data_IF_098925158009
#
_entry.id   IF_098925158009
#
_cell.length_a   1.000
_cell.length_b   1.000
_cell.length_c   1.000
_cell.angle_alpha   90.00
_cell.angle_beta   90.00
_cell.angle_gamma   90.00
#
_symmetry.space_group_name_H-M   'P 1'
#
loop_
_entity.id
_entity.type
_entity.pdbx_description
1 polymer ?
#
# COMPACT_ATOMS: atom_id res chain seq x y z
N UNK A 1 -1.14 -20.59 9.24
CA UNK A 1 -2.02 -21.36 7.97
C UNK A 1 -1.24 -22.58 7.70
N UNK A 2 0.35 -22.17 7.35
CA UNK A 2 1.26 -23.32 7.15
C UNK A 2 1.53 -24.37 8.10
N UNK A 3 1.23 -23.79 9.44
CA UNK A 3 1.39 -24.84 10.78
C UNK A 3 0.01 -26.24 10.34
N UNK A 4 -0.92 -25.49 10.31
CA UNK A 4 -2.33 -26.21 10.14
C UNK A 4 -2.46 -27.12 8.61
N UNK A 5 -1.51 -26.73 7.64
CA UNK A 5 -1.40 -27.76 6.30
C UNK A 5 -0.49 -28.64 6.74
N UNK A 6 0.85 -28.24 7.56
CA UNK A 6 1.93 -29.46 8.31
C UNK A 6 1.00 -30.62 9.28
N UNK A 7 -0.13 -30.04 9.55
CA UNK A 7 -0.69 -30.87 10.65
C UNK A 7 -2.20 -32.10 9.69
N UNK A 8 -1.79 -31.86 8.19
CA UNK A 8 -2.65 -32.14 7.71
C UNK A 8 -4.38 -31.86 7.66
N UNK A 9 -4.39 -30.98 8.32
CA UNK A 9 -5.67 -30.49 8.66
C UNK A 9 -6.57 -29.59 7.61
N UNK A 10 -6.00 -28.96 6.28
CA UNK A 10 -6.41 -28.34 5.47
C UNK A 10 -6.01 -29.50 4.15
N UNK A 11 -6.93 -29.08 3.09
CA UNK A 11 -6.45 -29.57 2.32
C UNK A 11 -5.79 -29.46 1.33
N UNK A 12 -4.80 -30.29 0.59
CA UNK A 12 -3.76 -30.04 -0.10
C UNK A 12 -3.25 -31.08 -1.33
N UNK A 13 -2.74 -30.08 -2.48
CA UNK A 13 -2.77 -30.80 -4.28
C UNK A 13 -1.56 -31.72 -4.32
N UNK A 14 -1.58 -32.60 -4.70
CA UNK A 14 -0.39 -33.29 -4.92
C UNK A 14 0.38 -32.92 -6.28
N UNK A 15 1.60 -32.32 -6.27
CA UNK A 15 2.31 -32.07 -7.58
C UNK A 15 3.80 -32.61 -7.46
N UNK A 16 3.79 -32.81 -9.08
CA UNK A 16 5.35 -33.19 -9.33
C UNK A 16 6.00 -31.95 -9.60
N UNK A 17 7.51 -32.64 -9.05
CA UNK A 17 8.48 -31.23 -9.13
C UNK A 17 8.83 -30.89 -10.05
N UNK A 18 9.55 -29.72 -10.79
CA UNK A 18 9.72 -29.34 -11.88
C UNK A 18 10.96 -29.89 -12.13
N UNK A 19 11.75 -30.29 -11.57
CA UNK A 19 13.31 -30.44 -11.34
C UNK A 19 13.69 -31.73 -10.47
N UNK A 20 14.16 -32.59 -10.99
CA UNK A 20 14.18 -33.66 -10.75
C UNK A 20 13.96 -34.72 -9.61
N UNK A 21 13.76 -35.67 -9.73
CA UNK A 21 13.03 -36.87 -8.68
C UNK A 21 11.46 -37.03 -8.81
N UNK A 22 10.54 -37.93 -8.79
CA UNK A 22 9.31 -38.48 -9.48
C UNK A 22 8.78 -38.33 -8.46
N UNK A 23 9.25 -37.91 -7.23
CA UNK A 23 8.68 -37.99 -5.75
C UNK A 23 7.39 -36.88 -5.92
N UNK A 24 6.45 -36.70 -6.04
CA UNK A 24 4.82 -36.03 -5.55
C UNK A 24 5.08 -35.31 -4.28
N UNK A 25 4.95 -34.34 -4.24
CA UNK A 25 4.57 -33.27 -2.71
C UNK A 25 3.59 -32.48 -2.78
N UNK A 26 3.11 -32.33 -1.70
CA UNK A 26 1.82 -31.83 -1.33
C UNK A 26 2.38 -30.42 -1.40
N UNK A 27 1.12 -29.49 -1.86
CA UNK A 27 0.80 -28.30 -2.49
C UNK A 27 -0.41 -27.88 -1.47
N UNK A 28 0.25 -26.54 -1.13
CA UNK A 28 -1.33 -25.77 -0.39
C UNK A 28 -0.95 -24.24 -0.32
N UNK A 29 -1.67 -23.46 -1.11
CA UNK A 29 -1.87 -22.10 -1.54
C UNK A 29 -2.54 -21.72 0.02
N UNK A 30 -2.66 -21.78 0.57
CA UNK A 30 -3.31 -21.47 2.11
C UNK A 30 -2.79 -20.27 2.33
N UNK A 31 -1.53 -20.20 2.91
CA UNK A 31 -0.76 -19.33 3.28
C UNK A 31 -0.69 -17.70 2.28
N UNK A 32 -0.78 -18.15 0.91
CA UNK A 32 -1.16 -16.86 0.19
C UNK A 32 -2.61 -16.49 0.11
N UNK A 33 -3.70 -17.33 0.33
CA UNK A 33 -4.84 -16.88 0.09
C UNK A 33 -5.42 -16.41 1.34
N UNK A 34 -4.85 -16.78 2.93
CA UNK A 34 -5.21 -16.08 3.62
C UNK A 34 -4.56 -14.81 3.72
N UNK A 35 -2.79 -14.13 3.56
CA UNK A 35 -2.73 -13.33 3.33
C UNK A 35 -3.40 -11.83 2.32
N UNK A 36 -3.71 -12.45 1.08
CA UNK A 36 -4.43 -11.51 0.56
C UNK A 36 -6.17 -11.76 1.43
N UNK A 37 -6.62 -12.47 1.43
CA UNK A 37 -8.05 -12.14 2.26
C UNK A 37 -8.03 -11.26 3.30
N UNK A 38 -6.61 -11.53 4.39
CA UNK A 38 -6.38 -10.62 5.61
C UNK A 38 -6.05 -8.96 5.25
N UNK A 39 -5.51 -8.88 4.58
CA UNK A 39 -4.92 -7.75 3.48
C UNK A 39 -5.80 -6.63 2.79
N UNK A 40 -6.87 -7.52 2.26
CA UNK A 40 -7.91 -6.93 1.29
C UNK A 40 -8.70 -6.74 2.73
N UNK A 41 -9.52 -7.47 3.97
CA UNK A 41 -10.05 -7.12 4.50
C UNK A 41 -9.38 -6.03 5.62
N UNK A 42 -8.45 -5.71 6.10
CA UNK A 42 -7.69 -4.96 6.76
C UNK A 42 -8.16 -3.57 5.54
N UNK A 43 -7.55 -3.36 4.49
CA UNK A 43 -7.28 -2.32 3.46
C UNK A 43 -9.24 -1.37 3.34
N UNK A 44 -10.11 -2.46 3.15
CA UNK A 44 -11.45 -2.09 3.53
C UNK A 44 -12.14 -1.83 4.38
N UNK A 45 -12.19 -2.66 5.29
CA UNK A 45 -12.21 -2.18 6.81
C UNK A 45 -11.82 -1.66 8.18
N UNK A 46 -10.36 -1.16 8.03
CA UNK A 46 -9.30 -0.17 8.86
C UNK A 46 -10.17 0.67 8.72
N UNK A 47 -10.40 1.14 9.95
CA UNK A 47 -10.90 2.94 10.24
C UNK A 47 -9.62 3.29 10.81
N UNK A 48 -9.29 5.02 10.32
CA UNK A 48 -8.64 5.26 10.37
C UNK A 48 -8.92 5.96 11.72
N UNK A 49 -8.04 5.84 12.69
CA UNK A 49 -8.23 6.43 14.26
C UNK A 49 -7.51 7.66 14.83
N UNK A 50 -7.21 8.33 13.68
CA UNK A 50 -6.43 9.52 13.56
C UNK A 50 -7.54 10.86 13.17
N UNK A 51 -8.14 12.04 14.05
CA UNK A 51 -8.80 13.14 13.40
C UNK A 51 -7.80 13.46 12.26
N UNK A 52 -7.88 14.37 11.20
CA UNK A 52 -6.76 14.28 10.13
C UNK A 52 -7.34 16.04 9.61
N UNK A 53 -6.58 17.17 9.29
CA UNK A 53 -6.69 17.99 8.99
C UNK A 53 -6.71 18.06 7.58
N UNK A 54 -7.85 18.62 6.27
CA UNK A 54 -7.13 18.66 5.14
C UNK A 54 -8.08 19.75 4.39
N UNK A 55 -6.96 21.09 3.98
CA UNK A 55 -7.45 21.89 3.65
C UNK A 55 -8.46 21.83 2.55
N UNK A 56 -8.84 21.36 1.20
CA UNK A 56 -9.67 20.98 0.92
C UNK A 56 -10.80 20.49 1.04
N UNK A 57 -11.04 19.61 2.08
CA UNK A 57 -12.35 19.36 2.74
C UNK A 57 -13.16 20.14 3.79
N UNK A 58 -11.76 20.20 4.55
CA UNK A 58 -11.95 20.99 5.95
C UNK A 58 -12.02 22.67 6.01
N UNK A 59 -11.95 23.43 5.07
CA UNK A 59 -12.85 24.61 4.70
C UNK A 59 -13.36 24.72 3.07
N UNK A 60 -14.49 25.22 3.43
CA UNK A 60 -15.43 25.50 3.08
C UNK A 60 -14.89 26.24 1.58
N UNK A 61 -15.21 25.26 0.30
CA UNK A 61 -15.01 26.10 -0.79
C UNK A 61 -15.92 26.63 -1.36
N UNK A 62 -16.78 26.84 -1.31
CA UNK A 62 -17.83 27.72 -1.66
C UNK A 62 -18.72 28.92 -1.04
N UNK A 63 -18.68 29.44 0.03
CA UNK A 63 -18.89 30.55 1.05
C UNK A 63 -17.13 31.19 1.19
N UNK A 64 -17.32 32.68 0.42
CA UNK A 64 -16.06 33.30 0.97
C UNK A 64 -16.11 33.70 1.93
N UNK A 65 -16.46 33.65 2.67
CA UNK A 65 -16.79 34.42 4.20
C UNK A 65 -15.85 33.46 5.13
N UNK A 66 -16.36 32.22 4.61
CA UNK A 66 -16.25 31.16 5.46
C UNK A 66 -14.87 30.62 5.25
N UNK A 67 -14.25 30.68 3.89
CA UNK A 67 -12.95 30.35 3.32
C UNK A 67 -12.48 31.00 3.94
N UNK A 68 -12.52 32.70 3.70
CA UNK A 68 -11.57 33.22 3.95
C UNK A 68 -11.16 33.45 5.76
N UNK A 69 -12.03 33.02 6.29
CA UNK A 69 -11.63 32.86 8.09
C UNK A 69 -11.08 31.72 8.10
N UNK A 70 -11.29 30.03 7.50
CA UNK A 70 -10.83 29.25 7.14
C UNK A 70 -9.47 29.34 7.17
N UNK A 71 -8.92 29.92 6.22
CA UNK A 71 -7.45 30.25 5.85
C UNK A 71 -6.68 30.82 6.88
N UNK A 72 -7.55 32.30 7.77
CA UNK A 72 -6.92 32.40 8.65
C UNK A 72 -6.60 32.18 9.57
N UNK A 73 -7.64 30.62 9.98
CA UNK A 73 -6.94 29.95 11.18
C UNK A 73 -6.31 28.80 10.77
N UNK A 74 -5.75 28.76 9.41
CA UNK A 74 -5.13 27.49 9.17
C UNK A 74 -3.69 27.81 10.20
N UNK A 75 -3.03 28.61 10.28
CA UNK A 75 -2.01 28.74 11.15
C UNK A 75 -2.13 28.23 12.46
N UNK A 76 -2.86 28.49 13.63
CA UNK A 76 -3.40 28.12 14.05
C UNK A 76 -3.82 26.05 14.27
N UNK A 77 -4.26 25.64 13.26
CA UNK A 77 -4.75 24.30 13.38
C UNK A 77 -3.21 23.95 13.09
N UNK A 78 -2.59 24.62 12.61
CA UNK A 78 -0.88 23.91 11.82
C UNK A 78 0.11 23.81 13.35
N UNK A 79 -0.27 24.79 14.25
CA UNK A 79 0.13 24.95 15.40
C UNK A 79 -0.24 23.74 16.68
N UNK A 80 -1.59 23.73 16.50
CA UNK A 80 -2.02 22.75 17.45
C UNK A 80 -2.25 21.27 16.59
N UNK A 81 -1.70 20.89 15.77
CA UNK A 81 -1.39 19.17 15.17
C UNK A 81 -0.40 18.64 15.90
N UNK A 82 -0.38 17.56 16.49
CA UNK A 82 0.06 16.65 17.10
C UNK A 82 1.27 16.14 15.85
N UNK A 83 0.88 16.13 14.81
CA UNK A 83 1.85 15.75 13.37
C UNK A 83 1.44 15.95 12.05
N UNK A 84 2.49 16.13 11.16
CA UNK A 84 2.15 16.64 9.53
C UNK A 84 2.39 15.25 8.70
N UNK A 85 1.50 15.04 7.90
CA UNK A 85 2.02 14.05 7.07
C UNK A 85 1.75 14.42 5.21
N UNK A 86 3.40 14.92 5.04
CA UNK A 86 3.58 15.60 4.08
C UNK A 86 3.68 14.41 2.50
N UNK A 87 2.53 14.43 1.60
CA UNK A 87 2.40 13.28 0.81
C UNK A 87 3.44 14.30 -0.69
N UNK A 88 4.71 13.48 -0.95
CA UNK A 88 5.48 13.91 -1.19
C UNK A 88 5.17 14.06 -3.40
N UNK A 89 5.01 14.73 -4.10
CA UNK A 89 4.91 14.48 -5.30
C UNK A 89 6.08 15.32 -6.26
N UNK A 90 5.64 15.15 -8.01
CA UNK A 90 6.63 15.83 -8.20
C UNK A 90 6.31 17.68 -8.60
N UNK A 91 5.13 17.98 -7.90
CA UNK A 91 4.73 19.57 -8.18
C UNK A 91 4.85 19.93 -6.52
N UNK A 92 5.33 18.81 -5.56
CA UNK A 92 5.08 19.39 -3.94
C UNK A 92 6.12 20.73 -4.15
N UNK A 93 7.23 20.95 -4.57
CA UNK A 93 7.90 21.78 -4.12
C UNK A 93 7.81 22.99 -5.47
N UNK A 94 6.58 23.05 -6.36
CA UNK A 94 6.52 23.96 -7.03
C UNK A 94 5.14 24.74 -6.50
N UNK A 95 4.90 24.26 -5.43
CA UNK A 95 3.28 24.61 -4.59
C UNK A 95 3.73 25.64 -3.24
N UNK A 96 4.06 26.96 -3.53
CA UNK A 96 4.37 27.94 -2.47
C UNK A 96 3.98 27.54 -1.27
N UNK A 97 2.31 27.39 -1.14
CA UNK A 97 1.49 27.35 0.03
C UNK A 97 1.87 26.09 0.57
N UNK A 98 1.81 24.70 0.16
CA UNK A 98 2.68 23.41 0.69
C UNK A 98 4.04 23.81 1.30
N UNK A 99 4.42 24.64 0.94
CA UNK A 99 6.17 24.69 1.55
C UNK A 99 5.84 25.72 2.94
N UNK A 100 4.77 26.41 2.63
CA UNK A 100 4.55 27.75 3.64
C UNK A 100 3.91 26.95 4.93
N UNK A 101 3.74 25.79 4.77
CA UNK A 101 1.94 24.95 5.38
C UNK A 101 3.69 24.44 6.41
N UNK A 102 4.34 23.70 5.57
CA UNK A 102 5.60 22.22 6.34
C UNK A 102 6.86 23.86 7.15
N UNK A 103 6.87 24.45 6.63
CA UNK A 103 8.04 25.55 7.29
C UNK A 103 7.26 26.45 8.33
N UNK A 104 5.98 26.92 8.32
CA UNK A 104 5.17 26.64 9.86
C UNK A 104 4.57 25.70 10.56
N UNK A 105 4.81 25.08 10.19
CA UNK A 105 4.67 23.69 11.12
C UNK A 105 6.08 23.58 11.95
N UNK A 106 7.13 23.49 11.39
CA UNK A 106 8.17 23.51 11.92
C UNK A 106 8.73 24.35 12.46
N UNK A 107 8.24 25.63 12.20
CA UNK A 107 8.37 26.69 13.17
C UNK A 107 7.61 26.62 14.69
N UNK A 108 6.76 26.37 14.43
CA UNK A 108 5.66 26.02 15.36
C UNK A 108 6.19 25.38 16.33
N UNK A 109 7.03 24.13 16.17
CA UNK A 109 6.97 23.12 16.90
C UNK A 109 8.63 22.86 17.59
N UNK A 110 9.02 22.90 18.67
CA UNK A 110 10.35 22.38 19.50
C UNK A 110 10.88 21.08 18.26
N UNK A 111 10.31 20.16 18.38
CA UNK A 111 10.76 18.78 17.74
C UNK A 111 9.56 18.79 16.31
N UNK A 112 9.47 19.74 15.90
CA UNK A 112 8.95 19.31 14.28
C UNK A 112 9.34 18.50 13.20
N UNK A 113 11.27 18.04 13.38
CA UNK A 113 11.10 17.35 12.62
C UNK A 113 10.45 16.02 12.72
N UNK A 114 10.57 15.02 14.08
CA UNK A 114 10.18 14.19 14.39
C UNK A 114 8.81 13.48 13.66
N UNK A 115 8.03 14.66 14.29
CA UNK A 115 6.67 14.72 13.80
C UNK A 115 6.21 14.80 12.14
N UNK A 116 7.36 15.37 11.46
CA UNK A 116 7.17 15.68 10.03
C UNK A 116 7.58 14.26 9.08
N UNK A 117 6.43 13.78 8.87
CA UNK A 117 6.42 12.34 8.25
C UNK A 117 5.97 12.84 6.51
N UNK A 118 7.23 12.35 5.67
CA UNK A 118 7.57 12.77 4.08
C UNK A 118 7.19 11.12 3.77
N UNK A 119 5.74 11.14 2.82
CA UNK A 119 5.89 9.79 2.14
C UNK A 119 5.80 9.74 0.87
N UNK A 120 6.07 9.55 -0.56
CA UNK A 120 6.39 9.89 -1.69
C UNK A 120 4.89 8.89 -2.04
N UNK A 121 4.02 9.95 -2.85
CA UNK A 121 2.89 9.57 -3.49
C UNK A 121 2.72 7.97 -4.51
N UNK A 122 3.81 7.64 -4.96
CA UNK A 122 3.84 6.84 -5.96
C UNK A 122 3.86 5.46 -5.28
N UNK A 123 4.33 5.55 -3.80
CA UNK A 123 3.93 4.70 -2.35
C UNK A 123 2.51 3.21 -3.24
N UNK A 124 1.45 4.19 -3.13
CA UNK A 124 0.19 3.79 -3.29
C UNK A 124 0.04 2.89 -4.57
N UNK A 125 0.10 3.43 -5.54
CA UNK A 125 0.30 2.62 -6.83
C UNK A 125 0.87 1.61 -6.92
N UNK A 126 2.32 1.50 -6.36
CA UNK A 126 3.13 0.81 -6.27
C UNK A 126 2.83 -0.44 -5.87
N UNK A 127 2.21 -0.42 -4.23
CA UNK A 127 1.59 -1.00 -4.03
C UNK A 127 0.43 -1.35 -4.10
N UNK A 128 -0.27 -1.34 -4.97
CA UNK A 128 -2.10 -1.49 -5.69
C UNK A 128 -1.02 -2.95 -6.63
N UNK A 129 -0.22 -2.68 -7.34
CA UNK A 129 0.14 -3.16 -8.79
C UNK A 129 0.94 -4.79 -8.11
N UNK A 130 1.84 -4.19 -7.14
CA UNK A 130 2.24 -5.27 -6.23
C UNK A 130 1.56 -6.39 -5.90
N UNK A 131 0.17 -6.30 -4.88
CA UNK A 131 -1.42 -6.88 -4.97
C UNK A 131 -1.86 -7.76 -6.14
N UNK A 132 -2.37 -6.85 -6.68
CA UNK A 132 -2.76 -7.63 -8.43
C UNK A 132 -1.81 -8.25 -8.95
N UNK A 133 -0.30 -8.06 -8.76
CA UNK A 133 0.67 -9.41 -9.08
C UNK A 133 0.76 -10.68 -8.60
N UNK A 134 0.60 -10.04 -6.91
CA UNK A 134 0.11 -11.46 -6.43
C UNK A 134 -0.29 -12.02 -6.13
N UNK A 135 -2.00 -11.66 -6.32
CA UNK A 135 -3.22 -12.01 -6.77
C UNK A 135 -3.17 -13.19 -8.48
N UNK A 136 -2.76 -12.41 -8.94
CA UNK A 136 -2.36 -12.78 -10.53
C UNK A 136 -1.90 -14.06 -10.89
N UNK A 137 -0.02 -14.33 -10.19
CA UNK A 137 0.00 -15.13 -9.57
C UNK A 137 -0.54 -16.56 -9.14
N UNK A 138 -0.99 -15.63 -7.78
CA UNK A 138 -1.67 -17.34 -7.14
C UNK A 138 -3.09 -17.68 -7.83
N UNK A 139 -4.06 -17.20 -8.86
CA UNK A 139 -4.73 -17.38 -9.53
C UNK A 139 -4.28 -18.77 -10.68
N UNK A 140 -2.88 -18.07 -10.93
CA UNK A 140 -2.92 -18.69 -11.96
C UNK A 140 -2.00 -20.01 -11.75
N UNK A 141 -1.08 -20.29 -10.50
CA UNK A 141 -0.90 -21.21 -9.64
C UNK A 141 -2.16 -22.15 -9.26
N UNK A 142 -2.74 -22.22 -9.62
CA UNK A 142 -4.16 -22.40 -8.74
C UNK A 142 -4.95 -23.31 -10.29
N UNK A 143 -4.66 -22.74 -11.64
CA UNK A 143 -5.01 -22.68 -12.88
C UNK A 143 -4.20 -24.27 -13.29
N UNK A 144 -2.96 -23.50 -13.37
CA UNK A 144 -1.79 -24.29 -14.23
C UNK A 144 -1.21 -25.53 -13.51
N UNK A 145 -1.14 -26.90 -14.24
CA UNK A 145 -0.38 -27.82 -13.56
C UNK A 145 0.58 -27.64 -13.96
N UNK A 146 2.02 -27.56 -13.45
CA UNK A 146 3.27 -27.54 -13.87
C UNK A 146 4.41 -28.54 -14.52
N UNK A 147 3.64 -28.35 -15.89
CA UNK A 147 4.19 -29.51 -16.84
C UNK A 147 4.92 -28.93 -17.49
N UNK A 148 5.28 -28.07 -18.04
CA UNK A 148 6.72 -27.43 -18.82
C UNK A 148 7.29 -26.39 -18.37
N UNK A 149 8.86 -26.07 -18.80
CA UNK A 149 9.28 -25.27 -18.78
C UNK A 149 8.81 -24.06 -18.89
N UNK A 150 8.20 -24.17 -20.16
CA UNK A 150 7.63 -22.61 -20.94
C UNK A 150 7.05 -22.07 -19.73
N UNK A 151 6.20 -22.68 -18.92
CA UNK A 151 5.45 -21.69 -18.28
C UNK A 151 6.14 -21.12 -16.72
N UNK A 152 6.86 -21.66 -16.62
CA UNK A 152 7.80 -21.29 -15.27
C UNK A 152 9.12 -20.21 -15.97
N UNK A 153 9.46 -20.32 -17.09
CA UNK A 153 9.98 -18.35 -17.88
C UNK A 153 9.02 -17.89 -17.96
N UNK A 154 7.54 -18.21 -18.50
CA UNK A 154 6.81 -17.00 -18.52
C UNK A 154 6.30 -16.52 -17.12
N UNK A 155 6.54 -16.98 -16.46
CA UNK A 155 6.70 -16.69 -14.80
C UNK A 155 7.31 -15.55 -14.21
N UNK A 156 8.55 -15.76 -14.69
CA UNK A 156 10.02 -15.05 -14.06
C UNK A 156 9.97 -13.77 -15.04
N UNK A 157 9.71 -13.84 -16.74
CA UNK A 157 9.42 -12.77 -17.84
C UNK A 157 8.38 -11.82 -16.83
N UNK A 158 7.16 -12.45 -16.89
CA UNK A 158 5.91 -11.26 -16.34
C UNK A 158 5.90 -10.93 -14.81
N UNK A 159 7.04 -11.37 -14.29
CA UNK A 159 7.37 -11.07 -12.65
C UNK A 159 8.36 -9.25 -13.13
N UNK A 160 9.25 -10.21 -13.78
CA UNK A 160 10.34 -9.00 -15.04
C UNK A 160 9.53 -7.79 -14.86
N UNK A 161 8.52 -7.94 -15.72
CA UNK A 161 8.11 -7.03 -16.61
C UNK A 161 6.99 -5.84 -15.89
N UNK A 162 6.46 -6.76 -14.89
CA UNK A 162 5.67 -5.63 -13.95
C UNK A 162 6.61 -5.10 -13.07
N UNK A 163 7.71 -5.44 -12.57
CA UNK A 163 8.67 -4.83 -11.78
C UNK A 163 9.48 -3.72 -12.73
N UNK A 164 9.63 -3.79 -14.28
CA UNK A 164 10.56 -2.84 -14.82
C UNK A 164 9.50 -1.19 -15.31
N UNK A 165 7.62 -1.83 -15.55
CA UNK A 165 6.52 -0.72 -15.67
C UNK A 165 6.48 -0.02 -14.85
N UNK A 166 6.80 0.06 -13.72
CA UNK A 166 6.87 0.40 -12.07
C UNK A 166 7.81 1.62 -12.11
#
# INVERSE_FOLDING_TARGET
>A
MMCLFCLDLLPGYFRRPFLGSDTEYKYGPWALLTGVVVSTLTLFFWRPKQAMFLDRVCINQVDQAMKAEGVLNMGAILKHSDSMLVLWDTTFASRLWCLFEMAAFLKSHEDGLEHLRIKPTYLAPCTFVIAFCVVLMMLFELTVPFVSIYVVVTKLSLLALSCITA
#
